data_IF_489939000114
#
_entry.id   IF_489939000114
#
_cell.length_a   1.000
_cell.length_b   1.000
_cell.length_c   1.000
_cell.angle_alpha   90.00
_cell.angle_beta   90.00
_cell.angle_gamma   90.00
#
_symmetry.space_group_name_H-M   'P 1'
#
loop_
_entity.id
_entity.type
_entity.pdbx_description
1 polymer ?
#
# COMPACT_ATOMS: atom_id res chain seq x y z
N UNK A 1 -2.68 -24.55 -17.94
CA UNK A 1 -2.06 -22.90 -18.10
C UNK A 1 -2.82 -22.20 -17.08
N UNK A 2 -2.68 -21.28 -16.85
CA UNK A 2 -3.53 -20.02 -16.39
C UNK A 2 -5.02 -20.66 -15.23
N UNK A 3 -4.14 -20.32 -13.95
CA UNK A 3 -5.48 -20.16 -12.57
C UNK A 3 -4.06 -19.42 -11.41
N UNK A 4 -3.56 -18.54 -11.79
CA UNK A 4 -2.86 -17.83 -11.26
C UNK A 4 -2.47 -16.36 -11.10
N UNK A 5 -3.43 -15.51 -11.52
CA UNK A 5 -3.31 -13.92 -12.01
C UNK A 5 -3.81 -13.60 -10.60
N UNK A 6 -3.30 -12.98 -9.39
CA UNK A 6 -3.86 -11.97 -8.45
C UNK A 6 -4.61 -11.74 -7.80
N UNK A 7 -3.89 -12.46 -5.96
CA UNK A 7 -4.17 -12.44 -5.19
C UNK A 7 -3.46 -10.62 -5.05
N UNK A 8 -3.82 -9.89 -5.41
CA UNK A 8 -3.85 -8.26 -5.01
C UNK A 8 -5.10 -8.50 -4.29
N UNK A 9 -5.07 -8.49 -2.52
CA UNK A 9 -6.22 -8.56 -1.64
C UNK A 9 -6.92 -6.82 -2.50
N UNK A 10 -7.43 -6.52 -3.54
CA UNK A 10 -8.15 -5.72 -3.80
C UNK A 10 -9.35 -5.54 -2.82
N UNK A 11 -9.72 -4.74 -1.74
CA UNK A 11 -10.27 -4.35 -0.95
C UNK A 11 -11.08 -3.14 -1.91
N UNK A 12 -12.24 -3.83 -1.75
CA UNK A 12 -13.61 -2.99 -2.59
C UNK A 12 -13.99 -2.19 -2.05
N UNK A 13 -14.04 -2.20 -0.59
CA UNK A 13 -14.87 -1.18 0.65
C UNK A 13 -13.89 0.26 0.68
N UNK A 14 -12.30 -0.16 0.50
CA UNK A 14 -12.00 0.96 0.63
C UNK A 14 -11.74 1.65 -0.62
N UNK A 15 -12.09 1.20 -2.20
CA UNK A 15 -12.92 1.76 -3.27
C UNK A 15 -14.27 2.67 -3.77
N UNK A 16 -15.39 1.58 -2.80
CA UNK A 16 -16.22 2.24 -2.70
C UNK A 16 -16.54 3.56 -1.73
N UNK A 17 -15.67 3.42 -0.83
CA UNK A 17 -15.55 4.57 0.17
C UNK A 17 -14.26 5.99 -0.33
N UNK A 18 -13.39 5.69 -0.96
CA UNK A 18 -12.97 6.51 -2.22
C UNK A 18 -14.32 7.20 -3.40
N UNK A 19 -15.03 6.12 -3.77
CA UNK A 19 -16.16 6.80 -4.57
C UNK A 19 -16.83 7.41 -4.54
N UNK A 20 -17.66 6.78 -3.04
CA UNK A 20 -18.31 7.82 -2.27
C UNK A 20 -18.27 9.07 -2.51
N UNK A 21 -17.29 9.49 -1.52
CA UNK A 21 -16.16 10.80 -1.58
C UNK A 21 -16.18 11.61 -2.75
N UNK A 22 -15.69 10.86 -3.32
CA UNK A 22 -15.58 11.66 -4.63
C UNK A 22 -16.71 12.26 -5.52
N UNK A 23 -17.86 11.38 -5.27
CA UNK A 23 -19.49 11.77 -5.88
C UNK A 23 -19.83 12.95 -4.83
N UNK A 24 -19.51 12.75 -3.60
CA UNK A 24 -19.69 13.79 -2.57
C UNK A 24 -19.37 15.19 -2.73
N UNK A 25 -18.38 14.77 -3.26
CA UNK A 25 -17.38 16.64 -3.53
C UNK A 25 -17.88 16.52 -5.35
N UNK A 26 -18.10 15.67 -5.99
CA UNK A 26 -18.77 16.71 -7.03
C UNK A 26 -20.38 17.20 -7.20
N UNK A 27 -21.08 16.78 -5.94
CA UNK A 27 -22.39 17.18 -5.94
C UNK A 27 -22.19 18.29 -5.34
N UNK A 28 -21.45 18.45 -4.31
CA UNK A 28 -21.18 19.69 -3.74
C UNK A 28 -20.87 21.05 -4.52
N UNK A 29 -19.66 20.39 -5.30
CA UNK A 29 -18.84 21.36 -6.65
C UNK A 29 -20.08 22.00 -7.20
N UNK A 30 -20.80 21.02 -7.90
CA UNK A 30 -21.72 21.35 -9.13
C UNK A 30 -23.02 22.43 -8.36
N UNK A 31 -23.58 21.99 -7.13
CA UNK A 31 -24.35 22.53 -6.19
C UNK A 31 -24.00 24.38 -5.91
N UNK A 32 -22.81 24.36 -5.16
CA UNK A 32 -21.86 25.49 -5.47
C UNK A 32 -21.69 26.55 -6.48
N UNK A 33 -21.35 25.71 -7.88
CA UNK A 33 -21.48 26.20 -9.03
C UNK A 33 -22.80 26.73 -9.28
N UNK A 34 -23.70 26.07 -9.11
CA UNK A 34 -24.96 26.96 -9.82
C UNK A 34 -25.51 28.06 -8.59
N UNK A 35 -25.02 28.05 -7.46
CA UNK A 35 -25.12 28.76 -6.69
C UNK A 35 -24.63 30.18 -7.56
N UNK A 36 -23.46 29.85 -7.37
CA UNK A 36 -22.47 31.19 -7.92
C UNK A 36 -23.04 31.89 -9.13
N UNK A 37 -23.99 31.19 -10.12
CA UNK A 37 -24.17 31.43 -11.44
C UNK A 37 -25.61 32.37 -11.04
N UNK A 38 -25.98 32.48 -9.94
CA UNK A 38 -27.28 32.87 -9.51
C UNK A 38 -27.31 34.27 -8.36
N UNK A 39 -26.11 34.02 -7.50
CA UNK A 39 -25.79 34.96 -6.62
C UNK A 39 -24.81 35.98 -6.72
N UNK A 40 -24.54 37.40 -6.17
CA UNK A 40 -24.02 38.03 -6.68
C UNK A 40 -21.78 37.64 -6.03
N UNK A 41 -21.63 38.59 -6.90
CA UNK A 41 -20.03 38.35 -7.05
C UNK A 41 -19.32 38.48 -5.81
N UNK A 42 -20.07 39.02 -4.41
CA UNK A 42 -19.38 39.37 -3.00
C UNK A 42 -19.66 37.87 -1.78
N UNK A 43 -20.95 37.71 -2.62
CA UNK A 43 -21.17 36.47 -2.09
C UNK A 43 -20.78 35.15 -2.80
N UNK A 44 -20.24 34.66 -3.67
CA UNK A 44 -19.10 34.17 -4.64
C UNK A 44 -17.87 34.16 -4.36
N UNK A 45 -17.35 35.81 -4.12
CA UNK A 45 -16.02 35.15 -3.66
C UNK A 45 -15.71 35.12 -2.40
N UNK A 46 -16.98 35.18 -1.24
CA UNK A 46 -16.70 34.63 0.23
C UNK A 46 -17.14 33.23 -0.01
N UNK A 47 -17.62 32.44 -0.56
CA UNK A 47 -17.90 31.05 -0.77
C UNK A 47 -17.13 30.49 -1.37
N UNK A 48 -15.96 31.15 -2.27
CA UNK A 48 -15.06 30.41 -2.95
C UNK A 48 -13.67 30.46 -1.36
N UNK A 49 -13.71 31.16 -0.82
CA UNK A 49 -12.42 31.32 0.21
C UNK A 49 -13.19 29.87 1.32
N UNK A 50 -14.12 30.37 1.31
CA UNK A 50 -14.69 28.76 2.41
C UNK A 50 -14.13 27.81 1.65
N UNK A 51 -14.59 27.66 0.06
CA UNK A 51 -14.31 26.45 -0.43
C UNK A 51 -12.84 25.80 -0.49
N UNK A 52 -12.14 27.09 -0.96
CA UNK A 52 -10.53 26.80 -0.75
C UNK A 52 -10.04 26.67 0.41
N UNK A 53 -10.58 27.14 1.59
CA UNK A 53 -9.98 26.43 2.81
C UNK A 53 -10.28 24.96 3.24
N UNK A 54 -11.31 24.67 2.68
CA UNK A 54 -11.78 23.52 2.91
C UNK A 54 -11.18 22.63 1.98
N UNK A 55 -11.05 22.95 0.56
CA UNK A 55 -9.97 21.74 -0.05
C UNK A 55 -9.07 21.87 0.64
N UNK A 56 -8.33 22.93 0.87
CA UNK A 56 -6.72 22.89 1.65
C UNK A 56 -6.86 22.12 3.07
N UNK A 57 -8.05 22.16 3.84
CA UNK A 57 -7.72 21.34 4.96
C UNK A 57 -8.10 19.61 4.94
N UNK A 58 -8.72 19.40 3.62
CA UNK A 58 -9.09 18.24 3.60
C UNK A 58 -7.86 17.39 2.91
N UNK A 59 -7.11 18.22 1.78
CA UNK A 59 -5.75 17.76 0.97
C UNK A 59 -4.57 17.45 2.17
N UNK A 60 -4.59 18.12 2.98
CA UNK A 60 -3.38 18.09 4.45
C UNK A 60 -4.11 16.81 5.33
N UNK A 61 -5.58 17.01 5.25
CA UNK A 61 -5.71 16.07 6.23
C UNK A 61 -5.36 14.16 5.19
N UNK A 62 -5.76 14.20 4.34
CA UNK A 62 -5.35 13.20 3.60
C UNK A 62 -3.97 12.87 3.09
N UNK A 63 -3.35 13.71 3.03
CA UNK A 63 -1.51 13.60 3.19
C UNK A 63 -0.95 13.41 4.19
N UNK A 64 -1.90 13.87 5.39
CA UNK A 64 -1.33 13.29 6.77
C UNK A 64 -1.80 11.73 6.84
N UNK A 65 -2.87 11.52 6.49
CA UNK A 65 -3.44 10.13 6.28
C UNK A 65 -2.91 9.04 6.09
N UNK A 66 -2.34 9.32 4.37
CA UNK A 66 -1.59 8.48 3.40
C UNK A 66 0.09 8.29 4.28
N UNK A 67 0.61 9.26 4.80
CA UNK A 67 2.43 9.35 5.27
C UNK A 67 1.52 8.07 6.25
N UNK A 68 0.81 8.05 7.24
CA UNK A 68 0.92 7.74 8.60
C UNK A 68 0.43 6.31 8.05
N UNK A 69 -0.33 5.60 6.47
CA UNK A 69 -0.69 4.54 6.32
C UNK A 69 0.59 4.22 5.89
N UNK A 70 1.55 5.01 4.89
CA UNK A 70 2.61 4.43 4.01
C UNK A 70 4.11 4.27 5.38
N UNK A 71 3.77 5.14 6.38
CA UNK A 71 4.64 5.25 7.60
C UNK A 71 4.70 3.40 8.47
N UNK A 72 2.97 3.21 8.44
CA UNK A 72 3.03 1.77 9.30
C UNK A 72 3.63 1.05 8.17
N UNK A 73 2.71 1.12 6.86
CA UNK A 73 3.79 0.56 5.59
C UNK A 73 5.23 -0.26 5.66
N UNK A 74 5.76 1.12 5.77
CA UNK A 74 7.39 1.08 5.91
C UNK A 74 8.22 0.04 7.27
N UNK A 75 7.19 0.44 8.96
CA UNK A 75 7.84 -0.04 9.52
C UNK A 75 7.39 -1.68 9.32
N UNK A 76 6.44 -2.01 9.27
CA UNK A 76 5.58 -3.01 9.03
C UNK A 76 6.88 -4.15 8.02
N UNK A 77 7.35 -3.53 6.58
CA UNK A 77 8.58 -3.73 5.82
C UNK A 77 10.03 -3.64 6.54
N UNK A 78 10.12 -2.97 6.85
CA UNK A 78 11.30 -3.12 8.28
C UNK A 78 11.12 -4.33 9.10
N UNK A 79 10.04 -4.73 9.87
CA UNK A 79 9.92 -5.91 10.77
C UNK A 79 9.57 -7.52 9.75
N UNK A 80 9.70 -7.61 8.86
CA UNK A 80 9.57 -8.49 7.54
C UNK A 80 10.87 -8.49 7.65
N UNK A 81 11.54 -7.54 6.97
CA UNK A 81 13.14 -7.92 6.77
C UNK A 81 13.93 -8.35 7.62
N UNK A 82 13.99 -7.97 8.96
CA UNK A 82 14.77 -8.44 10.22
C UNK A 82 14.64 -10.01 9.96
N UNK A 83 13.04 -10.28 10.51
CA UNK A 83 12.46 -11.86 10.44
C UNK A 83 13.07 -12.51 9.52
N UNK A 84 12.86 -12.06 8.06
CA UNK A 84 13.60 -12.75 7.24
C UNK A 84 15.20 -13.11 7.32
N UNK A 85 15.96 -12.34 7.80
CA UNK A 85 17.58 -12.08 8.11
C UNK A 85 17.46 -12.57 9.02
N UNK A 86 16.72 -12.78 10.12
CA UNK A 86 17.23 -13.69 11.61
C UNK A 86 16.88 -15.11 11.14
N UNK A 87 15.90 -15.42 10.31
CA UNK A 87 15.09 -17.04 9.92
C UNK A 87 16.38 -17.48 9.46
N UNK A 88 17.13 -17.08 8.19
CA UNK A 88 18.80 -17.77 7.64
C UNK A 88 19.73 -17.49 8.50
N UNK A 89 19.92 -16.57 9.34
CA UNK A 89 21.25 -16.26 10.55
C UNK A 89 22.29 -15.95 9.83
N UNK A 90 23.43 -16.68 10.63
CA UNK A 90 24.99 -16.52 10.13
C UNK A 90 24.91 -18.11 8.99
N UNK A 91 24.22 -18.43 8.61
CA UNK A 91 24.47 -19.81 7.71
C UNK A 91 23.43 -19.49 6.30
N UNK A 92 24.82 -19.13 5.35
CA UNK A 92 24.56 -19.13 3.84
C UNK A 92 24.53 -20.39 3.40
N UNK A 93 23.98 -21.40 3.86
CA UNK A 93 24.31 -22.91 3.17
C UNK A 93 22.61 -23.39 3.34
N UNK A 94 21.98 -21.70 3.87
CA UNK A 94 20.63 -22.60 4.24
C UNK A 94 19.31 -22.63 3.13
N UNK A 95 19.03 -23.47 2.65
CA UNK A 95 17.56 -23.17 1.74
C UNK A 95 16.63 -23.39 2.21
N UNK A 96 15.43 -22.56 2.66
CA UNK A 96 14.13 -22.81 3.35
C UNK A 96 13.13 -22.36 2.04
N UNK A 97 12.44 -23.01 2.40
CA UNK A 97 11.28 -22.89 1.32
C UNK A 97 10.53 -21.63 1.34
N UNK A 98 9.60 -21.20 0.56
CA UNK A 98 8.82 -19.43 0.66
C UNK A 98 7.30 -20.38 1.73
N UNK A 99 6.96 -21.39 1.75
CA UNK A 99 5.88 -22.22 2.96
C UNK A 99 6.59 -21.69 4.23
N UNK A 100 7.62 -22.57 4.25
CA UNK A 100 8.14 -22.51 5.40
C UNK A 100 8.51 -20.85 6.60
N UNK A 101 9.15 -19.88 5.67
CA UNK A 101 9.12 -18.73 6.25
C UNK A 101 7.87 -18.39 6.68
N UNK A 102 6.60 -18.88 5.93
CA UNK A 102 5.26 -18.03 5.60
C UNK A 102 4.50 -18.42 6.98
N UNK A 103 5.02 -19.81 7.66
CA UNK A 103 4.39 -20.76 8.08
C UNK A 103 4.10 -20.00 9.88
N UNK A 104 5.18 -19.30 9.53
CA UNK A 104 5.62 -18.44 11.07
C UNK A 104 5.44 -17.36 11.37
N UNK A 105 4.71 -16.51 10.12
CA UNK A 105 4.57 -15.06 10.31
C UNK A 105 3.29 -14.72 10.31
N UNK A 106 2.74 -14.15 11.30
CA UNK A 106 1.87 -13.59 11.60
C UNK A 106 1.62 -12.33 11.20
N UNK A 107 1.73 -12.23 9.93
CA UNK A 107 1.47 -10.36 9.41
C UNK A 107 0.80 -10.51 7.98
N UNK A 108 0.71 -9.41 7.25
CA UNK A 108 0.39 -9.59 5.64
C UNK A 108 1.55 -10.66 4.46
N UNK A 109 0.71 -11.38 4.54
CA UNK A 109 1.94 -12.51 3.13
C UNK A 109 2.51 -11.60 1.61
N UNK A 110 1.27 -10.45 1.72
CA UNK A 110 1.69 -9.57 0.21
C UNK A 110 2.92 -8.61 0.79
N UNK A 111 2.98 -8.31 1.69
CA UNK A 111 4.38 -7.45 2.33
C UNK A 111 5.48 -8.36 2.26
N UNK A 112 5.01 -9.30 3.00
CA UNK A 112 6.02 -10.20 2.89
C UNK A 112 6.75 -11.12 1.94
N UNK A 113 6.14 -11.51 1.13
CA UNK A 113 6.33 -11.50 -0.78
C UNK A 113 7.20 -10.42 -1.09
N UNK A 114 6.82 -9.08 -0.93
CA UNK A 114 7.44 -8.07 -1.59
C UNK A 114 8.88 -7.94 -0.81
N UNK A 115 9.08 -8.06 0.21
CA UNK A 115 9.73 -7.70 1.07
C UNK A 115 10.87 -9.21 0.27
N UNK A 116 10.41 -10.35 0.64
CA UNK A 116 11.22 -11.64 -0.55
C UNK A 116 12.17 -10.92 -1.41
N UNK A 117 11.18 -10.76 -2.47
CA UNK A 117 11.54 -10.08 -4.16
C UNK A 117 12.22 -8.93 -3.80
N UNK A 118 11.96 -8.03 -2.83
CA UNK A 118 13.29 -6.78 -2.87
C UNK A 118 14.46 -7.03 -2.24
N UNK A 119 14.21 -8.51 -1.17
CA UNK A 119 15.93 -8.82 -0.88
C UNK A 119 16.66 -9.57 -1.87
N UNK A 120 15.97 -10.23 -2.71
CA UNK A 120 16.29 -10.96 -3.91
C UNK A 120 17.10 -9.95 -4.74
N UNK A 121 16.53 -8.66 -5.28
CA UNK A 121 16.83 -8.13 -6.56
C UNK A 121 18.14 -7.23 -5.61
N UNK A 122 18.13 -6.88 -4.27
CA UNK A 122 19.26 -6.87 -3.43
C UNK A 122 20.48 -7.81 -3.11
N UNK A 123 20.06 -8.73 -4.25
CA UNK A 123 21.31 -9.68 -4.40
C UNK A 123 21.46 -9.94 -2.59
N UNK A 124 20.66 -10.15 -1.60
CA UNK A 124 20.32 -10.38 -0.34
C UNK A 124 20.40 -12.17 -0.50
N UNK A 125 19.51 -12.13 -0.97
CA UNK A 125 18.64 -14.53 -1.31
C UNK A 125 18.75 -14.49 -2.97
N UNK A 126 19.35 -15.35 -2.81
CA UNK A 126 19.45 -15.64 -3.91
C UNK A 126 17.97 -16.75 -4.38
N UNK A 127 17.44 -16.85 -5.61
CA UNK A 127 16.07 -17.59 -5.83
C UNK A 127 15.80 -18.90 -6.60
N UNK A 128 15.09 -20.05 -6.55
CA UNK A 128 15.37 -21.05 -6.89
C UNK A 128 14.13 -21.91 -6.77
N UNK A 129 13.49 -22.55 -8.19
CA UNK A 129 12.05 -22.89 -8.40
C UNK A 129 12.58 -24.35 -8.52
N UNK A 130 11.60 -25.11 -7.47
CA UNK A 130 12.08 -26.96 -7.81
C UNK A 130 11.01 -27.17 -8.63
N UNK A 131 10.96 -28.47 -9.14
CA UNK A 131 10.32 -29.35 -10.13
C UNK A 131 9.20 -28.67 -10.17
N UNK A 132 8.25 -29.06 -8.27
CA UNK A 132 7.02 -28.29 -8.18
C UNK A 132 6.32 -27.06 -8.60
N UNK A 133 7.17 -26.50 -8.70
CA UNK A 133 7.05 -24.63 -9.15
C UNK A 133 7.14 -23.93 -7.37
N UNK A 134 7.58 -24.89 -6.09
CA UNK A 134 7.94 -24.47 -5.42
C UNK A 134 9.04 -23.26 -5.59
N UNK A 135 8.92 -21.83 -4.48
CA UNK A 135 10.10 -21.33 -4.34
C UNK A 135 10.94 -21.15 -3.18
N UNK A 136 12.36 -21.57 -3.56
CA UNK A 136 12.95 -21.60 -2.37
C UNK A 136 14.04 -20.84 -2.52
N UNK A 137 14.14 -19.79 -1.37
CA UNK A 137 15.47 -18.84 -0.86
C UNK A 137 16.34 -19.20 0.07
N UNK A 138 17.80 -18.53 -0.36
CA UNK A 138 18.84 -19.03 0.33
C UNK A 138 19.11 -17.63 0.48
N UNK A 139 20.46 -17.53 1.93
CA UNK A 139 20.79 -15.77 1.69
C UNK A 139 22.22 -16.19 1.18
N UNK A 140 22.68 -14.90 0.56
CA UNK A 140 23.74 -14.77 -0.10
C UNK A 140 24.31 -14.10 1.35
N UNK A 141 25.93 -14.68 1.65
CA UNK A 141 26.72 -14.02 3.06
C UNK A 141 26.87 -13.11 1.59
N UNK A 142 27.17 -11.72 2.47
CA UNK A 142 28.24 -10.77 2.03
C UNK A 142 29.77 -11.21 2.27
#
# INVERSE_FOLDING_TARGET
MEANRKNNSYDPTFDMFIGSHLSMIGILFFSFAFIAETTDPFTVGSLSIVGGTLFFGATKLLHRTYQKVCGLERIEKERIKKYILNRFGNDSSISISESELLENYEGDACFFREVLDQLSRQGRLWVHKSKKNQRFYRAFQA
#
